data_IF_637456339212
#
_entry.id   IF_637456339212
#
_cell.length_a   1.000
_cell.length_b   1.000
_cell.length_c   1.000
_cell.angle_alpha   90.00
_cell.angle_beta   90.00
_cell.angle_gamma   90.00
#
_symmetry.space_group_name_H-M   'P 1'
#
loop_
_entity.id
_entity.type
_entity.pdbx_description
1 polymer ?
#
# COMPACT_ATOMS: atom_id res chain seq x y z
N UNK A 1 -4.11 18.71 11.09
CA UNK A 1 -5.25 18.70 10.65
C UNK A 1 -4.79 17.77 9.60
N UNK A 2 -5.19 16.43 10.24
CA UNK A 2 -5.23 15.10 9.48
C UNK A 2 -6.29 14.86 8.20
N UNK A 3 -7.31 15.47 8.43
CA UNK A 3 -8.53 14.99 7.04
C UNK A 3 -8.99 16.52 6.80
N UNK A 4 -8.61 16.04 5.15
CA UNK A 4 -9.22 16.92 4.57
C UNK A 4 -10.22 16.34 3.30
N UNK A 5 -11.25 16.95 3.68
CA UNK A 5 -12.67 16.31 2.44
C UNK A 5 -12.83 17.53 1.04
N UNK A 6 -12.44 16.55 -0.14
CA UNK A 6 -12.64 17.03 -1.07
C UNK A 6 -14.36 17.79 -1.40
N UNK A 7 -14.08 18.66 -2.26
CA UNK A 7 -15.56 19.40 -2.96
C UNK A 7 -15.70 18.93 -4.66
N UNK A 8 -14.70 18.47 -5.20
CA UNK A 8 -14.29 18.20 -6.58
C UNK A 8 -13.32 17.32 -7.02
N UNK A 9 -13.30 16.90 -8.27
CA UNK A 9 -12.38 16.29 -8.96
C UNK A 9 -10.75 17.13 -9.03
N UNK A 10 -11.02 18.60 -9.14
CA UNK A 10 -10.01 19.44 -9.52
C UNK A 10 -9.06 19.51 -7.93
N UNK A 11 -10.23 20.14 -6.81
CA UNK A 11 -9.80 19.52 -5.88
C UNK A 11 -8.86 18.72 -5.54
N UNK A 12 -9.49 17.55 -5.73
CA UNK A 12 -9.07 16.14 -4.98
C UNK A 12 -7.58 16.24 -5.65
N UNK A 13 -7.18 16.05 -6.85
CA UNK A 13 -6.39 16.26 -7.74
C UNK A 13 -5.19 17.28 -7.14
N UNK A 14 -5.31 18.45 -6.57
CA UNK A 14 -4.34 19.33 -6.05
C UNK A 14 -4.13 18.68 -4.97
N UNK A 15 -5.07 18.61 -3.78
CA UNK A 15 -4.88 17.48 -2.70
C UNK A 15 -3.51 16.61 -3.04
N UNK A 16 -4.73 15.58 -3.67
CA UNK A 16 -3.07 14.79 -4.31
C UNK A 16 -1.62 14.60 -4.31
N UNK A 17 -1.81 16.27 -5.06
CA UNK A 17 -0.30 16.33 -5.46
C UNK A 17 0.32 17.45 -4.53
N UNK A 18 -0.08 17.42 -2.95
CA UNK A 18 0.73 18.50 -2.16
C UNK A 18 2.04 17.97 -2.27
N UNK A 19 2.87 18.92 -2.04
CA UNK A 19 4.40 18.96 -1.56
C UNK A 19 5.07 18.35 -2.98
N UNK A 20 4.84 18.17 -4.22
CA UNK A 20 5.17 17.32 -5.36
C UNK A 20 6.13 18.37 -6.10
N UNK A 21 6.32 19.46 -6.09
CA UNK A 21 7.36 20.38 -6.27
C UNK A 21 8.78 20.47 -5.51
N UNK A 22 9.34 19.87 -5.74
CA UNK A 22 11.07 19.99 -5.50
C UNK A 22 12.08 20.85 -5.80
N UNK A 23 12.15 21.91 -5.45
CA UNK A 23 13.38 22.73 -5.86
C UNK A 23 14.79 22.15 -6.18
N UNK A 24 15.32 21.22 -5.19
CA UNK A 24 16.42 20.86 -5.28
C UNK A 24 16.78 20.29 -6.88
N UNK A 25 15.42 19.62 -7.75
CA UNK A 25 15.63 19.14 -8.79
C UNK A 25 15.01 19.72 -10.04
N UNK A 26 14.20 20.92 -9.41
CA UNK A 26 13.66 21.60 -10.14
C UNK A 26 12.28 21.03 -10.59
N UNK A 27 11.85 19.71 -10.37
CA UNK A 27 10.66 18.78 -10.40
C UNK A 27 9.61 18.53 -9.96
N UNK A 28 8.49 18.18 -10.31
CA UNK A 28 7.71 17.53 -9.77
C UNK A 28 7.54 16.30 -9.46
N UNK A 29 7.95 15.95 -7.83
CA UNK A 29 8.11 14.06 -6.98
C UNK A 29 7.41 14.34 -5.98
N UNK A 30 6.48 14.16 -5.73
CA UNK A 30 5.50 13.49 -4.67
C UNK A 30 6.18 13.18 -3.52
N UNK A 31 6.48 13.09 -2.51
CA UNK A 31 7.33 12.54 -1.29
C UNK A 31 5.84 11.32 -0.36
N UNK A 32 4.79 11.26 -0.89
CA UNK A 32 3.95 10.71 -0.42
C UNK A 32 3.79 9.36 -1.05
N UNK A 33 3.40 7.77 -0.58
CA UNK A 33 2.82 6.92 -1.29
C UNK A 33 1.33 6.86 -0.41
N UNK A 34 0.41 6.40 -1.24
CA UNK A 34 -0.83 6.12 -1.13
C UNK A 34 -1.46 5.30 -1.22
N UNK A 35 -2.53 5.13 -0.02
CA UNK A 35 -3.31 3.78 -0.05
C UNK A 35 -4.67 4.30 0.11
N UNK A 36 -6.09 3.49 -1.18
CA UNK A 36 -7.16 4.30 -0.80
C UNK A 36 -8.03 3.23 -0.41
N UNK A 37 -8.89 3.04 0.08
CA UNK A 37 -10.36 2.60 0.60
C UNK A 37 -11.10 3.01 0.21
N UNK A 38 -12.39 2.22 0.36
CA UNK A 38 -13.65 2.73 -0.06
C UNK A 38 -14.85 2.72 1.06
N UNK A 39 -13.96 2.78 2.25
CA UNK A 39 -14.95 3.59 3.10
C UNK A 39 -14.00 4.16 4.40
N UNK A 40 -14.13 5.36 4.32
CA UNK A 40 -13.36 6.31 5.04
C UNK A 40 -12.97 5.98 6.72
N UNK A 41 -13.86 5.13 6.95
CA UNK A 41 -13.58 4.46 8.73
C UNK A 41 -13.11 2.81 8.77
N UNK A 42 -12.18 2.81 7.59
CA UNK A 42 -11.43 1.40 7.41
C UNK A 42 -10.23 1.85 8.11
N UNK A 43 -10.30 0.95 9.22
CA UNK A 43 -8.48 0.76 9.91
C UNK A 43 -7.50 0.74 9.05
N UNK A 44 -6.08 0.98 9.01
CA UNK A 44 -4.91 0.15 8.33
C UNK A 44 -4.73 -1.25 9.02
N UNK A 45 -5.35 -2.13 8.96
CA UNK A 45 -5.52 -3.24 9.25
C UNK A 45 -4.95 -4.27 7.76
N UNK A 46 -3.36 -5.11 8.35
CA UNK A 46 -3.54 -6.28 7.96
C UNK A 46 -4.38 -7.35 7.66
N UNK A 47 -4.01 -8.37 6.63
CA UNK A 47 -4.64 -9.07 6.30
C UNK A 47 -4.36 -10.65 7.38
N UNK A 48 -3.58 -10.63 8.40
CA UNK A 48 -3.01 -11.08 9.22
C UNK A 48 -4.19 -10.88 10.32
N UNK A 49 -3.92 -9.53 11.06
CA UNK A 49 -4.88 -9.28 12.23
C UNK A 49 -6.72 -9.14 11.77
N UNK A 50 -6.91 -9.25 10.98
CA UNK A 50 -8.23 -9.90 10.24
C UNK A 50 -8.41 -11.05 10.22
N UNK A 51 -7.53 -11.89 10.33
CA UNK A 51 -7.63 -13.69 11.01
C UNK A 51 -8.17 -13.49 12.07
N UNK A 52 -8.20 -12.69 13.15
CA UNK A 52 -8.29 -12.68 14.48
C UNK A 52 -8.00 -13.74 15.32
N UNK A 53 -7.88 -14.28 16.65
CA UNK A 53 -7.74 -15.35 17.40
C UNK A 53 -6.08 -14.96 17.64
N UNK A 54 -5.41 -16.41 17.76
CA UNK A 54 -4.02 -16.05 18.17
C UNK A 54 -2.93 -15.74 16.60
N UNK A 55 -3.46 -14.90 15.91
CA UNK A 55 -2.80 -14.87 14.27
C UNK A 55 -1.45 -14.13 14.46
N UNK A 56 -0.92 -13.56 15.40
CA UNK A 56 0.75 -13.15 15.82
C UNK A 56 1.41 -14.88 15.97
N UNK A 57 0.99 -15.73 16.35
CA UNK A 57 1.54 -16.55 16.84
C UNK A 57 1.66 -17.91 15.88
N UNK A 58 0.19 -17.55 15.06
CA UNK A 58 0.45 -18.50 13.82
C UNK A 58 1.14 -17.65 12.40
N UNK A 59 1.77 -16.29 12.17
CA UNK A 59 2.02 -16.13 10.90
C UNK A 59 3.52 -16.61 10.86
N UNK A 60 5.07 -17.79 11.66
CA UNK A 60 5.81 -17.63 11.27
C UNK A 60 5.20 -19.78 10.45
N UNK A 61 4.03 -19.68 11.08
CA UNK A 61 3.58 -21.46 10.59
C UNK A 61 2.56 -21.35 9.18
N UNK A 62 1.96 -19.84 8.98
CA UNK A 62 1.55 -19.70 7.57
C UNK A 62 2.37 -19.70 6.59
N UNK A 63 3.67 -18.90 7.08
CA UNK A 63 4.60 -18.38 5.76
C UNK A 63 5.67 -19.77 5.64
N UNK A 64 5.69 -20.63 7.41
CA UNK A 64 6.68 -22.21 6.96
C UNK A 64 5.92 -22.96 5.76
N UNK A 65 4.35 -22.98 5.69
CA UNK A 65 3.55 -24.03 4.93
C UNK A 65 3.46 -23.12 3.79
N UNK A 66 3.39 -22.18 3.34
CA UNK A 66 3.15 -21.47 2.36
C UNK A 66 4.76 -21.99 1.34
N UNK A 67 5.65 -21.48 2.44
CA UNK A 67 6.92 -21.77 1.92
C UNK A 67 7.54 -22.94 1.13
N UNK A 68 6.83 -24.20 2.14
CA UNK A 68 6.95 -25.45 1.85
C UNK A 68 6.30 -25.94 0.65
N UNK A 69 5.20 -25.54 0.04
CA UNK A 69 4.39 -26.19 -0.91
C UNK A 69 4.66 -25.35 -2.35
N UNK A 70 4.95 -24.14 -1.92
CA UNK A 70 5.38 -23.01 -3.34
C UNK A 70 6.62 -23.11 -3.53
N UNK A 71 7.80 -23.63 -2.76
CA UNK A 71 9.15 -24.26 -3.67
C UNK A 71 9.25 -24.99 -5.03
N UNK A 72 8.02 -26.26 -4.85
CA UNK A 72 7.68 -26.44 -6.08
C UNK A 72 7.98 -26.19 -7.62
N UNK A 73 7.37 -24.79 -7.31
CA UNK A 73 7.45 -24.23 -8.64
C UNK A 73 8.19 -22.95 -8.71
N UNK A 74 8.94 -22.86 -7.89
CA UNK A 74 9.51 -21.45 -8.01
C UNK A 74 11.20 -21.60 -7.59
N UNK A 75 11.80 -21.10 -8.95
CA UNK A 75 13.44 -20.93 -8.87
C UNK A 75 13.93 -20.11 -8.50
N UNK A 76 14.96 -19.33 -7.69
CA UNK A 76 15.78 -18.36 -8.04
C UNK A 76 15.69 -17.31 -6.93
N UNK A 77 15.58 -16.95 -5.62
CA UNK A 77 15.20 -16.30 -4.29
C UNK A 77 14.82 -16.26 -3.08
N UNK A 78 15.72 -17.11 -2.16
CA UNK A 78 15.30 -17.29 -0.84
C UNK A 78 15.57 -16.16 0.16
N UNK A 79 14.53 -14.95 -0.04
CA UNK A 79 14.79 -14.53 0.93
C UNK A 79 13.26 -14.47 2.25
N UNK A 80 13.71 -13.64 3.52
CA UNK A 80 12.36 -13.87 3.74
C UNK A 80 11.44 -12.73 3.31
N UNK A 81 12.00 -11.85 2.96
CA UNK A 81 11.30 -10.87 2.37
C UNK A 81 10.35 -10.90 0.83
N UNK A 82 11.00 -11.84 0.09
CA UNK A 82 10.78 -12.69 -1.49
C UNK A 82 9.60 -13.51 -1.01
N UNK A 83 9.71 -14.39 0.08
CA UNK A 83 8.62 -15.43 0.52
C UNK A 83 6.86 -14.14 0.98
N UNK A 84 8.07 -13.46 1.50
CA UNK A 84 6.32 -12.76 2.18
C UNK A 84 5.80 -11.93 1.18
N UNK A 85 6.08 -11.06 0.22
CA UNK A 85 5.98 -10.64 -1.03
C UNK A 85 5.15 -11.31 -1.56
N UNK A 86 5.24 -12.70 -1.77
CA UNK A 86 5.10 -13.99 -2.79
C UNK A 86 3.56 -14.38 -2.08
N UNK A 87 3.56 -14.70 -0.91
CA UNK A 87 2.56 -15.06 0.10
C UNK A 87 1.59 -13.66 -0.02
N UNK A 88 1.82 -12.37 0.24
CA UNK A 88 0.59 -11.29 -0.06
C UNK A 88 -0.12 -11.24 -1.09
N UNK A 89 1.14 -11.52 -2.23
CA UNK A 89 0.25 -11.24 -3.52
C UNK A 89 -0.62 -12.24 -3.95
N UNK A 90 -0.05 -13.67 -3.18
CA UNK A 90 -1.36 -14.80 -3.79
C UNK A 90 -2.23 -14.72 -2.62
N UNK A 91 -2.42 -14.08 -1.86
CA UNK A 91 -3.66 -13.47 -0.98
C UNK A 91 -3.76 -13.98 0.18
N UNK A 92 -2.59 -15.10 0.47
CA UNK A 92 -1.94 -15.50 1.96
C UNK A 92 -2.24 -14.23 3.18
N UNK A 93 -2.55 -14.41 4.10
CA UNK A 93 -2.84 -13.69 5.41
C UNK A 93 -1.33 -12.87 5.75
N UNK A 94 -0.86 -11.95 5.47
CA UNK A 94 0.35 -11.41 6.32
C UNK A 94 0.24 -10.42 6.79
N UNK A 95 1.32 -9.77 7.25
CA UNK A 95 2.00 -8.57 8.28
C UNK A 95 1.47 -7.05 7.36
N UNK A 96 1.84 -7.72 5.74
CA UNK A 96 2.11 -6.61 4.48
C UNK A 96 0.72 -5.75 4.34
N UNK A 97 1.35 -4.10 4.31
CA UNK A 97 -0.17 -3.47 3.79
C UNK A 97 0.35 -3.03 2.50
N UNK A 98 -0.57 -2.47 1.64
CA UNK A 98 -0.14 -2.79 0.15
C UNK A 98 -0.25 -1.43 -0.30
N UNK A 99 0.31 -0.37 -0.54
CA UNK A 99 0.59 1.15 -1.44
C UNK A 99 0.64 1.36 -2.48
N UNK A 100 0.41 2.58 -3.10
CA UNK A 100 0.88 3.00 -4.57
C UNK A 100 1.28 4.13 -4.47
N UNK A 101 2.41 4.06 -5.16
CA UNK A 101 3.29 5.55 -5.37
C UNK A 101 2.45 6.61 -6.52
N UNK A 102 1.24 6.19 -7.08
CA UNK A 102 0.03 6.71 -7.94
C UNK A 102 -0.66 7.26 -6.95
N UNK A 103 -0.86 7.94 -6.99
CA UNK A 103 -2.17 9.04 -6.78
C UNK A 103 -3.55 8.55 -7.27
N UNK A 104 -3.78 8.36 -8.46
CA UNK A 104 -4.84 7.75 -9.32
C UNK A 104 -4.89 6.31 -9.15
N UNK A 105 -4.06 5.80 -9.02
CA UNK A 105 -4.31 3.78 -8.66
C UNK A 105 -4.55 4.03 -6.99
N UNK A 106 -4.51 4.70 -6.03
CA UNK A 106 -4.75 4.79 -4.91
C UNK A 106 -6.43 5.60 -4.60
N UNK A 107 -6.52 6.31 -5.74
CA UNK A 107 -8.23 7.25 -5.83
C UNK A 107 -9.11 5.86 -6.54
N UNK A 108 -8.72 4.68 -7.17
CA UNK A 108 -9.31 3.72 -8.10
C UNK A 108 -9.49 2.67 -6.75
N UNK A 109 -8.81 2.46 -5.74
CA UNK A 109 -9.15 1.44 -4.73
C UNK A 109 -10.10 2.52 -3.90
N UNK A 110 -10.11 3.54 -3.63
CA UNK A 110 -11.05 4.71 -2.89
C UNK A 110 -12.74 4.45 -3.59
N UNK A 111 -12.58 4.41 -4.64
CA UNK A 111 -13.91 4.41 -5.73
C UNK A 111 -14.70 3.18 -6.31
N UNK A 112 -13.73 2.02 -6.97
CA UNK A 112 -13.97 1.02 -7.20
C UNK A 112 -14.91 -0.17 -6.54
N UNK A 113 -15.26 -0.13 -5.58
CA UNK A 113 -16.29 -1.48 -4.70
C UNK A 113 -17.66 -0.64 -4.67
N UNK A 114 -18.36 -0.85 -5.28
CA UNK A 114 -19.95 -0.55 -5.92
C UNK A 114 -21.22 -0.78 -4.58
N UNK A 115 -20.44 -1.59 -3.66
CA UNK A 115 -21.29 -1.89 -3.00
C UNK A 115 -21.06 -1.01 -1.23
N UNK A 116 -20.25 0.36 -2.06
CA UNK A 116 -20.25 1.24 -0.63
C UNK A 116 -20.17 2.38 -1.49
N UNK A 117 -20.72 2.64 -2.63
CA UNK A 117 -20.72 4.20 -2.95
C UNK A 117 -21.74 5.14 -2.42
N UNK A 118 -22.36 4.43 -1.38
CA UNK A 118 -22.85 5.46 -0.54
C UNK A 118 -22.16 5.79 0.80
N UNK A 119 -20.85 5.86 0.79
CA UNK A 119 -20.01 6.05 2.10
C UNK A 119 -18.96 6.77 1.68
N UNK A 120 -18.41 7.50 2.69
CA UNK A 120 -17.33 8.59 1.80
C UNK A 120 -15.82 7.41 1.63
N UNK A 121 -15.28 7.24 0.74
CA UNK A 121 -13.82 6.86 0.37
C UNK A 121 -12.59 7.78 1.60
N UNK A 122 -11.61 6.99 1.45
CA UNK A 122 -10.53 7.73 1.81
C UNK A 122 -9.19 7.33 0.84
N UNK A 123 -7.92 8.29 1.06
CA UNK A 123 -6.79 8.13 0.41
C UNK A 123 -6.00 8.64 1.59
N UNK A 124 -5.21 7.63 1.95
CA UNK A 124 -4.20 7.77 3.06
C UNK A 124 -3.43 8.55 2.42
N UNK A 125 -2.25 9.16 2.52
CA UNK A 125 -1.15 9.69 2.00
C UNK A 125 -0.15 9.64 3.35
N UNK A 126 1.08 8.79 2.89
CA UNK A 126 2.05 8.94 3.92
C UNK A 126 3.45 9.84 3.12
N UNK A 127 3.82 10.70 3.86
CA UNK A 127 5.13 10.99 3.21
C UNK A 127 6.27 9.97 4.14
N UNK A 128 6.88 9.08 2.99
CA UNK A 128 7.53 7.84 3.05
C UNK A 128 8.84 9.06 3.51
N UNK A 129 9.29 9.61 2.95
CA UNK A 129 10.93 10.22 3.15
C UNK A 129 10.51 10.77 4.59
N UNK A 130 9.97 11.03 5.23
CA UNK A 130 9.81 11.33 6.67
C UNK A 130 9.94 10.27 7.53
N UNK A 131 8.73 9.45 7.26
CA UNK A 131 9.10 8.01 7.67
C UNK A 131 10.45 7.30 7.99
N UNK A 132 10.79 7.03 6.33
CA UNK A 132 12.50 6.80 7.06
C UNK A 132 13.38 7.39 7.76
N UNK A 133 13.26 8.36 7.52
CA UNK A 133 14.26 9.09 8.82
C UNK A 133 14.45 8.76 10.52
N UNK A 134 12.78 7.98 10.52
CA UNK A 134 12.74 7.68 11.82
C UNK A 134 13.38 6.27 11.84
N UNK A 135 13.77 5.47 10.93
CA UNK A 135 14.25 4.42 10.88
C UNK A 135 15.46 3.70 12.01
N UNK A 136 15.40 2.48 12.45
CA UNK A 136 16.59 2.02 12.91
C UNK A 136 17.88 2.82 11.90
N UNK A 137 19.12 2.85 12.77
CA UNK A 137 20.24 3.57 11.83
C UNK A 137 20.66 2.15 11.21
N UNK A 138 20.79 0.92 11.41
CA UNK A 138 21.21 -0.18 10.39
C UNK A 138 20.03 -0.12 9.23
N UNK A 139 18.57 0.51 8.91
CA UNK A 139 18.14 0.48 7.85
C UNK A 139 18.46 1.56 7.02
N UNK A 140 18.83 3.04 7.73
CA UNK A 140 18.93 3.84 7.44
C UNK A 140 19.74 3.80 6.29
N UNK A 141 21.39 3.36 7.38
CA UNK A 141 22.48 3.83 6.53
C UNK A 141 22.00 2.43 4.94
N UNK A 142 21.32 1.71 5.00
CA UNK A 142 21.04 0.54 4.02
C UNK A 142 20.44 1.78 2.37
N UNK A 143 19.66 2.58 3.09
CA UNK A 143 18.97 3.95 2.16
C UNK A 143 19.96 4.54 1.64
N UNK A 144 20.37 4.78 2.67
CA UNK A 144 21.27 6.22 2.43
C UNK A 144 23.02 5.88 1.34
N UNK A 145 22.82 4.50 1.76
CA UNK A 145 23.89 3.66 0.96
C UNK A 145 24.04 3.53 -0.68
N UNK A 146 22.77 3.09 -0.89
CA UNK A 146 21.90 2.83 -2.07
C UNK A 146 21.47 4.74 -2.93
N UNK A 147 21.44 4.98 -2.31
CA UNK A 147 20.46 6.11 -2.80
C UNK A 147 19.04 6.63 -2.99
N UNK A 148 18.74 5.39 -2.48
CA UNK A 148 17.09 4.90 -2.63
C UNK A 148 15.71 5.67 -2.11
N UNK A 149 14.66 6.04 -2.44
CA UNK A 149 13.60 6.23 -1.98
C UNK A 149 12.84 5.20 -1.07
N UNK A 150 12.73 4.04 -1.82
CA UNK A 150 12.72 3.08 -1.30
C UNK A 150 13.26 1.58 -1.03
N UNK A 151 13.11 0.63 0.02
CA UNK A 151 13.90 -0.58 0.29
C UNK A 151 13.14 -1.50 -1.35
N UNK A 152 14.16 -2.33 -1.94
CA UNK A 152 14.36 -3.56 -2.23
C UNK A 152 13.98 -4.68 -1.32
N UNK A 153 13.51 -5.64 -1.95
CA UNK A 153 13.88 -6.92 -0.81
C UNK A 153 14.91 -7.32 -0.71
N UNK A 154 16.18 -6.92 -1.89
CA UNK A 154 17.74 -7.68 -1.33
C UNK A 154 17.99 -6.42 -0.74
N UNK A 155 18.09 -4.97 -0.35
CA UNK A 155 18.16 -4.13 0.49
C UNK A 155 17.97 -4.46 1.77
N UNK A 156 16.54 -5.13 1.95
CA UNK A 156 15.82 -5.57 3.20
C UNK A 156 16.29 -6.68 3.79
N UNK A 157 16.92 -7.85 3.12
CA UNK A 157 17.45 -9.14 3.12
C UNK A 157 19.02 -8.70 4.24
N UNK A 158 19.69 -7.59 2.98
CA UNK A 158 21.12 -7.36 4.01
C UNK A 158 20.79 -6.33 4.82
N UNK A 159 19.95 -5.77 5.20
CA UNK A 159 20.03 -5.02 6.42
C UNK A 159 19.18 -5.85 7.33
N UNK A 160 18.36 -6.85 6.94
CA UNK A 160 17.78 -7.57 8.72
C UNK A 160 17.00 -8.81 7.49
N UNK A 161 17.71 -9.98 8.14
CA UNK A 161 17.54 -10.88 7.58
C UNK A 161 16.34 -12.17 7.64
N UNK A 162 15.35 -11.80 8.53
CA UNK A 162 14.08 -12.88 9.03
C UNK A 162 13.19 -11.54 9.54
N UNK A 163 12.07 -11.94 10.03
CA UNK A 163 11.01 -11.25 10.60
C UNK A 163 11.59 -11.13 12.03
N UNK A 164 12.26 -12.50 12.63
CA UNK A 164 12.44 -12.74 14.23
C UNK A 164 13.83 -11.31 13.94
N UNK A 165 14.56 -10.96 13.62
CA UNK A 165 15.12 -9.87 13.44
C UNK A 165 14.90 -8.79 13.36
N UNK A 166 13.72 -8.50 12.79
CA UNK A 166 12.97 -7.13 12.39
C UNK A 166 12.56 -7.03 13.82
N UNK A 167 11.81 -7.77 14.19
CA UNK A 167 11.08 -7.65 15.64
C UNK A 167 11.84 -7.18 16.73
N UNK A 168 13.06 -7.73 16.66
CA UNK A 168 14.19 -7.54 17.48
C UNK A 168 14.97 -6.31 17.29
N UNK A 169 14.43 -5.37 16.54
CA UNK A 169 15.47 -3.82 15.94
C UNK A 169 14.87 -2.77 17.10
N UNK A 170 15.31 -1.62 17.23
CA UNK A 170 15.07 -0.71 18.23
C UNK A 170 15.74 0.71 17.64
N UNK A 171 13.94 1.64 17.24
CA UNK A 171 13.16 1.55 18.36
C UNK A 171 12.51 0.56 17.78
N UNK A 172 11.25 -0.58 18.77
CA UNK A 172 10.36 -1.30 18.75
C UNK A 172 9.09 -1.14 17.73
N UNK A 173 9.21 0.12 17.41
CA UNK A 173 8.03 0.82 16.42
C UNK A 173 8.18 1.49 15.58
N UNK A 174 8.12 1.32 14.10
CA UNK A 174 8.72 2.03 13.05
C UNK A 174 8.04 1.41 11.92
N UNK A 175 7.79 2.00 10.85
CA UNK A 175 7.33 1.52 9.56
C UNK A 175 8.38 1.48 8.43
N UNK A 176 8.09 0.53 7.60
CA UNK A 176 9.29 0.48 5.92
C UNK A 176 8.20 0.28 5.57
N UNK A 177 8.62 1.41 4.01
CA UNK A 177 7.97 1.05 3.05
C UNK A 177 9.18 0.22 1.77
N UNK A 178 8.42 -0.51 0.77
CA UNK A 178 9.77 -1.30 0.27
C UNK A 178 8.98 -1.95 -1.09
N UNK A 179 9.76 -2.09 -2.17
CA UNK A 179 9.43 -2.55 -3.43
C UNK A 179 8.90 -3.89 -3.22
N UNK A 180 8.02 -4.42 -3.74
CA UNK A 180 7.75 -6.52 -3.87
C UNK A 180 8.73 -6.44 -5.00
N UNK A 181 9.13 -7.31 -5.39
CA UNK A 181 9.55 -8.07 -6.52
C UNK A 181 8.41 -8.40 -7.37
N UNK A 182 9.17 -7.33 -8.77
CA UNK A 182 8.40 -7.66 -10.16
C UNK A 182 7.66 -9.44 -10.26
N UNK A 183 7.13 -9.68 -9.71
CA UNK A 183 6.53 -11.37 -9.46
C UNK A 183 5.43 -11.36 -10.99
N UNK A 184 4.95 -10.01 -10.96
CA UNK A 184 4.25 -10.21 -11.85
C UNK A 184 3.89 -8.74 -13.07
N UNK A 185 3.25 -8.37 -14.04
CA UNK A 185 2.47 -7.21 -14.35
C UNK A 185 1.39 -6.56 -13.21
N UNK A 186 0.73 -7.06 -12.80
CA UNK A 186 -0.12 -6.65 -11.92
C UNK A 186 0.60 -5.81 -11.09
N UNK A 187 1.87 -6.35 -10.54
CA UNK A 187 2.56 -5.45 -9.18
C UNK A 187 3.62 -4.31 -10.36
N UNK A 188 3.86 -4.06 -11.36
CA UNK A 188 4.06 -3.19 -11.85
C UNK A 188 2.98 -1.96 -12.28
N UNK A 189 2.07 -2.65 -12.99
CA UNK A 189 0.99 -1.90 -13.64
C UNK A 189 0.01 -0.85 -12.43
N UNK A 190 0.19 -1.38 -10.81
CA UNK A 190 0.02 -0.75 -9.97
C UNK A 190 0.76 0.23 -9.65
N UNK A 191 1.86 0.19 -9.63
CA UNK A 191 3.14 1.02 -8.96
C UNK A 191 2.96 0.33 -7.64
N UNK A 192 3.30 -0.74 -6.90
CA UNK A 192 2.73 -1.40 -6.15
C UNK A 192 4.29 -0.82 -4.95
N UNK A 193 3.80 -0.80 -3.47
CA UNK A 193 4.48 -0.55 -2.53
C UNK A 193 3.89 -1.85 -1.48
N UNK A 194 4.81 -1.95 -0.58
CA UNK A 194 4.36 -3.15 0.70
C UNK A 194 4.60 -1.99 1.98
N UNK A 195 4.31 -1.57 2.99
CA UNK A 195 4.70 -1.40 3.93
C UNK A 195 4.62 -2.68 5.18
N UNK A 196 5.61 -2.45 6.29
CA UNK A 196 5.80 -3.64 6.98
C UNK A 196 5.97 -2.56 8.30
N UNK A 197 5.19 -3.00 10.16
CA UNK A 197 5.75 -2.70 11.14
C UNK A 197 6.54 -3.72 12.11
N UNK A 198 7.50 -3.95 13.03
CA UNK A 198 8.23 -5.00 13.50
C UNK A 198 6.79 -5.97 14.29
N UNK A 199 6.10 -5.01 14.93
CA UNK A 199 5.33 -6.03 15.68
C UNK A 199 4.45 -6.84 14.66
N UNK A 200 3.66 -7.92 14.28
CA UNK A 200 2.47 -8.40 13.78
C UNK A 200 1.24 -7.66 14.50
N UNK A 201 1.45 -7.43 15.50
CA UNK A 201 -0.01 -6.89 15.81
C UNK A 201 -0.42 -5.28 15.92
N UNK A 202 0.92 -4.69 15.26
CA UNK A 202 0.67 -3.29 15.03
C UNK A 202 -0.25 -2.65 13.98
N UNK A 203 -0.71 -1.67 14.57
CA UNK A 203 -1.55 -1.21 13.65
C UNK A 203 -0.91 0.20 13.40
N UNK A 204 -0.78 0.26 11.77
CA UNK A 204 0.07 1.67 10.72
C UNK A 204 -0.87 3.04 11.59
N UNK A 205 -2.15 2.88 11.23
CA UNK A 205 -2.81 3.96 12.03
C UNK A 205 -2.49 4.59 13.33
N UNK A 206 -2.85 3.49 14.08
CA UNK A 206 -2.30 4.04 15.19
C UNK A 206 -0.99 4.78 15.56
N UNK A 207 0.01 3.98 14.80
CA UNK A 207 1.81 4.54 15.19
C UNK A 207 1.52 6.11 14.29
N UNK A 208 0.72 6.12 13.21
CA UNK A 208 0.45 7.58 12.41
C UNK A 208 0.11 8.56 13.31
N UNK A 209 -0.71 7.96 14.38
CA UNK A 209 -1.58 9.60 15.50
C UNK A 209 -0.63 10.10 16.21
N UNK A 210 0.23 9.04 16.37
CA UNK A 210 1.39 9.42 17.08
C UNK A 210 2.29 10.87 16.01
N UNK A 211 2.40 10.78 15.12
CA UNK A 211 3.10 11.40 14.21
C UNK A 211 1.94 12.38 13.24
N UNK A 212 1.56 13.19 13.38
CA UNK A 212 0.72 14.05 12.64
C UNK A 212 1.21 14.65 11.36
N UNK A 213 2.50 15.10 11.57
CA UNK A 213 3.51 15.36 9.98
C UNK A 213 3.77 14.38 9.23
N UNK A 214 3.48 13.16 9.39
CA UNK A 214 3.71 12.11 8.33
C UNK A 214 2.64 11.50 7.61
N UNK A 215 1.75 12.38 7.78
CA UNK A 215 0.34 11.70 6.97
C UNK A 215 -0.43 12.43 6.94
N UNK A 216 -1.59 12.32 6.18
CA UNK A 216 -2.95 13.20 5.68
C UNK A 216 -3.94 11.86 5.22
N UNK A 217 -4.75 12.59 5.51
CA UNK A 217 -6.59 11.76 4.80
C UNK A 217 -7.24 12.62 3.60
N UNK A 218 -7.25 12.32 2.70
CA UNK A 218 -7.86 12.79 1.46
C UNK A 218 -9.47 12.21 1.58
N UNK A 219 -10.54 12.79 2.25
CA UNK A 219 -12.39 12.24 2.05
C UNK A 219 -12.65 12.53 0.75
N UNK A 220 -12.96 11.69 0.11
CA UNK A 220 -13.87 11.74 -1.14
C UNK A 220 -15.10 11.28 -0.62
N UNK A 221 -16.29 12.09 -0.53
CA UNK A 221 -17.66 12.30 -0.50
C UNK A 221 -18.42 11.23 -1.16
N UNK A 222 -19.10 10.33 -0.45
CA UNK A 222 -19.75 9.73 -1.37
C UNK A 222 -20.62 10.01 -2.89
N UNK A 223 -21.47 11.53 -2.45
CA UNK A 223 -21.43 11.88 -3.61
C UNK A 223 -20.47 12.63 -4.89
N UNK A 224 -19.65 12.23 -4.92
CA UNK A 224 -18.37 12.09 -5.89
C UNK A 224 -17.81 11.17 -6.34
N UNK A 225 -17.94 9.31 -5.88
CA UNK A 225 -17.69 8.56 -5.98
C UNK A 225 -17.62 8.23 -7.69
N UNK A 226 -18.92 8.43 -8.29
CA UNK A 226 -18.98 8.04 -9.64
C UNK A 226 -18.95 8.97 -10.18
N UNK A 227 -18.63 9.98 -10.27
CA UNK A 227 -18.13 11.67 -11.30
C UNK A 227 -16.54 11.04 -10.84
N UNK A 228 -16.23 10.74 -10.27
CA UNK A 228 -14.47 10.33 -9.53
C UNK A 228 -14.26 8.76 -10.84
N UNK A 229 -14.77 8.35 -10.51
CA UNK A 229 -14.87 6.69 -10.85
C UNK A 229 -15.01 7.16 -13.15
N UNK A 230 -15.92 7.59 -13.50
CA UNK A 230 -15.98 7.90 -14.84
C UNK A 230 -14.81 8.50 -14.88
N UNK A 231 -14.13 9.38 -14.54
CA UNK A 231 -13.00 10.22 -14.97
C UNK A 231 -11.64 8.73 -14.94
N UNK A 232 -11.61 8.36 -13.92
CA UNK A 232 -10.63 7.85 -13.82
C UNK A 232 -10.28 6.35 -14.82
N UNK A 233 -12.07 6.42 -15.39
CA UNK A 233 -12.18 4.76 -16.77
C UNK A 233 -11.27 5.96 -17.54
N UNK A 234 -11.92 7.05 -18.21
CA UNK A 234 -11.70 7.79 -19.24
C UNK A 234 -10.27 7.94 -18.93
N UNK A 235 -9.17 7.91 -18.05
CA UNK A 235 -7.96 8.10 -17.57
C UNK A 235 -7.31 7.06 -17.97
N UNK A 236 -7.74 5.48 -17.93
CA UNK A 236 -7.13 4.40 -18.29
C UNK A 236 -7.14 3.87 -16.74
N UNK A 237 -7.27 4.23 -15.86
CA UNK A 237 -6.86 3.35 -14.61
C UNK A 237 -8.27 2.66 -14.20
N UNK A 238 -8.24 1.61 -14.71
CA UNK A 238 -9.50 0.21 -14.63
C UNK A 238 -8.92 -0.90 -14.02
N UNK A 239 -9.57 -1.88 -14.24
CA UNK A 239 -9.60 -3.15 -13.35
C UNK A 239 -8.79 -4.27 -14.41
N UNK A 240 -8.81 -4.23 -15.44
CA UNK A 240 -8.52 -4.61 -16.46
C UNK A 240 -6.74 -3.77 -17.05
N UNK A 241 -6.35 -2.68 -16.41
CA UNK A 241 -5.44 -2.46 -16.69
C UNK A 241 -4.26 -3.04 -15.44
N UNK A 242 -5.25 -2.52 -13.93
CA UNK A 242 -4.34 -3.16 -12.92
C UNK A 242 -4.50 -4.18 -12.62
N UNK A 243 -5.02 -5.00 -12.74
CA UNK A 243 -4.90 -6.59 -13.14
C UNK A 243 -5.42 -7.34 -14.26
N UNK A 244 -4.31 -7.77 -14.77
CA UNK A 244 -3.88 -7.63 -16.31
C UNK A 244 -5.08 -9.79 -16.18
N UNK A 245 -5.51 -9.84 -16.95
CA UNK A 245 -5.81 -11.19 -17.44
C UNK A 245 -7.44 -11.07 -17.21
N UNK A 246 -8.19 -12.02 -17.88
CA UNK A 246 -9.69 -12.19 -17.56
C UNK A 246 -10.42 -11.89 -16.53
N UNK A 247 -10.07 -12.12 -15.31
CA UNK A 247 -10.35 -11.63 -14.22
C UNK A 247 -10.58 -9.91 -14.18
N UNK A 248 -9.73 -9.32 -14.30
CA UNK A 248 -9.95 -7.64 -14.42
C UNK A 248 -10.57 -7.43 -15.37
N UNK A 249 -10.38 -7.92 -16.50
CA UNK A 249 -11.32 -6.96 -17.32
C UNK A 249 -12.79 -7.93 -17.77
N UNK A 250 -13.18 -9.00 -16.65
CA UNK A 250 -14.47 -9.00 -16.06
C UNK A 250 -15.30 -8.43 -15.15
N UNK A 251 -14.28 -7.96 -14.45
CA UNK A 251 -14.43 -7.04 -13.14
C UNK A 251 -14.87 -5.64 -13.57
N UNK A 252 -13.76 -5.32 -14.51
CA UNK A 252 -14.03 -3.89 -15.27
C UNK A 252 -15.28 -4.00 -16.02
N UNK A 253 -15.60 -4.97 -17.18
CA UNK A 253 -16.92 -4.62 -17.51
C UNK A 253 -17.91 -4.53 -16.78
N UNK A 254 -18.23 -5.81 -15.71
CA UNK A 254 -19.57 -6.17 -14.80
C UNK A 254 -19.63 -4.18 -13.81
N UNK A 255 -18.27 -3.41 -13.69
CA UNK A 255 -18.53 -2.52 -12.60
C UNK A 255 -19.20 -1.34 -14.09
N UNK A 256 -18.58 -1.14 -15.06
CA UNK A 256 -19.10 -0.36 -16.71
C UNK A 256 -19.92 -0.19 -16.60
N UNK A 257 -20.53 -1.59 -16.72
CA UNK A 257 -21.88 -1.18 -17.31
C UNK A 257 -23.27 -1.79 -16.52
N UNK A 258 -22.65 -1.66 -14.52
CA UNK A 258 -23.90 -1.60 -13.52
C UNK A 258 -24.42 -0.01 -13.99
N UNK A 259 -25.61 -0.01 -13.80
CA UNK A 259 -26.32 1.10 -13.84
C UNK A 259 -26.08 1.94 -12.55
N UNK A 260 -25.92 2.90 -12.34
CA UNK A 260 -26.51 3.79 -10.97
C UNK A 260 -27.52 3.73 -10.81
N UNK A 261 -27.95 3.07 -9.69
CA UNK A 261 -29.27 3.00 -9.00
C UNK A 261 -29.59 4.40 -7.84
N UNK A 262 -30.58 4.86 -8.77
CA UNK A 262 -31.27 6.44 -8.21
C UNK A 262 -31.06 6.37 -6.97
#
# INVERSE_FOLDING_TARGET
MQDVTTNSWAELLDLLYTDAWRPEINRFRSPYVYRGLSDAAYPLETSLVRLGGNYAQMEPHLLRNFRKYAHRNIVERDTAWHWLSLAQHHGLPTRLLDWTVSPLVATHFATVNTEKTDRDGVIWMVNSRRVHKMLPVKLKSELDREGADYFTVEMLARAVSSLADLDALSPPCFNIFFEPPSIDDRITNQYALFSIMPDARARLDEWLKEYPELWQRVIIPAKLKWEVRDKLDQANITERVLFPGLDGLSQWQKRYYTPRMG
#
